data_IF_113767448865
#
_entry.id   IF_113767448865
#
_cell.length_a   1.000
_cell.length_b   1.000
_cell.length_c   1.000
_cell.angle_alpha   90.00
_cell.angle_beta   90.00
_cell.angle_gamma   90.00
#
_symmetry.space_group_name_H-M   'P 1'
#
loop_
_entity.id
_entity.type
_entity.pdbx_description
1 polymer ?
#
# COMPACT_ATOMS: atom_id res chain seq x y z
N UNK A 1 10.69 13.98 -20.39
CA UNK A 1 9.28 14.32 -21.16
C UNK A 1 8.70 14.92 -20.07
N UNK A 2 7.59 16.15 -20.29
CA UNK A 2 6.38 15.95 -19.46
C UNK A 2 5.71 15.23 -18.53
N UNK A 3 5.65 15.94 -17.40
CA UNK A 3 5.19 15.43 -16.63
C UNK A 3 3.46 15.08 -16.73
N UNK A 4 3.11 13.57 -16.80
CA UNK A 4 1.14 13.20 -17.15
C UNK A 4 0.75 13.18 -15.96
N UNK A 5 -0.13 14.17 -15.18
CA UNK A 5 -0.94 13.97 -14.52
C UNK A 5 -2.18 12.56 -15.24
N UNK A 6 -2.37 11.16 -13.79
CA UNK A 6 -2.99 10.10 -14.16
C UNK A 6 -4.09 10.18 -13.35
N UNK A 7 -3.92 10.62 -12.08
CA UNK A 7 -5.49 10.44 -11.04
C UNK A 7 -4.81 11.98 -10.64
N UNK A 8 -6.69 12.87 -10.24
CA UNK A 8 -6.33 13.57 -9.49
C UNK A 8 -7.16 13.19 -8.25
N UNK A 9 -6.86 14.25 -7.46
CA UNK A 9 -7.77 13.79 -5.73
C UNK A 9 -9.08 13.39 -5.84
N UNK A 10 -9.88 13.24 -7.10
CA UNK A 10 -11.13 12.88 -7.12
C UNK A 10 -11.30 11.60 -7.63
N UNK A 11 -10.27 11.33 -8.50
CA UNK A 11 -9.81 10.23 -8.71
C UNK A 11 -9.20 9.24 -7.67
N UNK A 12 -8.16 9.91 -6.74
CA UNK A 12 -7.89 8.33 -6.11
C UNK A 12 -8.95 8.53 -4.70
N UNK A 13 -9.61 9.61 -4.40
CA UNK A 13 -10.89 9.30 -3.58
C UNK A 13 -11.72 8.22 -3.96
N UNK A 14 -12.21 8.39 -5.08
CA UNK A 14 -13.24 7.21 -5.92
C UNK A 14 -12.65 6.33 -6.03
N UNK A 15 -10.95 6.05 -6.08
CA UNK A 15 -10.50 4.49 -5.68
C UNK A 15 -10.45 4.23 -4.76
N UNK A 16 -10.14 4.78 -3.55
CA UNK A 16 -10.15 4.07 -2.05
C UNK A 16 -11.57 3.70 -1.78
N UNK A 17 -12.45 4.69 -1.96
CA UNK A 17 -13.60 4.54 -1.91
C UNK A 17 -14.08 2.47 -2.55
N UNK A 18 -13.71 2.61 -3.71
CA UNK A 18 -14.09 1.30 -4.51
C UNK A 18 -13.29 0.19 -4.12
N UNK A 19 -11.78 0.38 -3.67
CA UNK A 19 -11.12 0.12 -3.08
C UNK A 19 -11.76 -0.87 -1.53
N UNK A 20 -12.49 0.43 -0.40
CA UNK A 20 -12.93 -0.42 0.58
C UNK A 20 -13.89 -1.42 0.43
N UNK A 21 -14.90 -1.19 -0.34
CA UNK A 21 -16.14 -1.53 -0.75
C UNK A 21 -15.54 -3.03 -1.49
N UNK A 22 -14.65 -3.03 -2.08
CA UNK A 22 -14.01 -4.28 -2.37
C UNK A 22 -13.81 -5.37 -1.25
N UNK A 23 -12.53 -4.67 -0.27
CA UNK A 23 -12.01 -5.27 0.91
C UNK A 23 -13.35 -5.65 1.60
N UNK A 24 -14.33 -5.22 2.06
CA UNK A 24 -15.31 -5.40 2.46
C UNK A 24 -16.20 -6.44 1.88
N UNK A 25 -16.61 -6.61 1.03
CA UNK A 25 -17.24 -7.72 0.24
C UNK A 25 -16.52 -8.99 -0.09
N UNK A 26 -15.25 -9.05 -0.39
CA UNK A 26 -14.22 -10.06 -0.20
C UNK A 26 -14.14 -10.64 0.96
N UNK A 27 -14.07 -9.69 2.36
CA UNK A 27 -13.93 -10.44 3.55
C UNK A 27 -15.00 -10.70 4.72
N UNK A 28 -16.40 -10.19 3.85
CA UNK A 28 -17.73 -10.34 4.18
C UNK A 28 -17.76 -9.82 5.64
N UNK A 29 -17.28 -8.39 5.53
CA UNK A 29 -17.43 -7.13 6.68
C UNK A 29 -15.94 -6.91 7.11
N UNK A 30 -16.09 -6.89 7.93
CA UNK A 30 -15.03 -6.64 9.34
C UNK A 30 -14.47 -7.34 10.41
N UNK A 31 -14.84 -8.46 10.29
CA UNK A 31 -14.71 -9.36 11.34
C UNK A 31 -13.00 -10.23 10.80
N UNK A 32 -12.59 -9.88 12.18
CA UNK A 32 -10.94 -10.51 12.10
C UNK A 32 -10.10 -9.13 11.38
N UNK A 33 -10.26 -8.36 10.41
CA UNK A 33 -9.82 -7.78 9.47
C UNK A 33 -8.99 -6.56 10.47
N UNK A 34 -7.32 -6.85 9.70
CA UNK A 34 -6.96 -5.66 9.99
C UNK A 34 -6.00 -4.82 8.81
N UNK A 35 -5.76 -3.49 9.06
CA UNK A 35 -4.94 -2.97 8.14
C UNK A 35 -3.39 -2.61 8.35
N UNK A 36 -2.59 -3.04 7.27
CA UNK A 36 -0.80 -2.41 7.60
C UNK A 36 -0.29 -2.19 6.40
N UNK A 37 -0.03 -0.17 6.86
CA UNK A 37 0.27 0.22 5.27
C UNK A 37 1.89 -0.02 5.76
N UNK A 38 2.36 -0.34 4.38
CA UNK A 38 3.83 -0.45 4.15
C UNK A 38 4.48 0.94 3.53
N UNK A 39 5.61 1.22 3.66
CA UNK A 39 6.40 2.69 3.12
C UNK A 39 5.59 4.06 4.32
N UNK A 40 5.83 5.11 3.44
CA UNK A 40 5.14 6.52 3.97
C UNK A 40 3.42 6.36 3.22
N UNK A 41 3.15 6.51 1.60
CA UNK A 41 2.53 6.75 1.04
C UNK A 41 1.46 5.66 1.04
N UNK A 42 2.18 4.26 1.52
CA UNK A 42 0.80 3.15 2.02
C UNK A 42 0.38 3.24 3.42
N UNK A 43 1.20 3.76 4.52
CA UNK A 43 0.37 4.21 5.39
C UNK A 43 -0.54 5.35 4.99
N UNK A 44 -0.30 6.27 4.61
CA UNK A 44 -1.43 7.35 4.54
C UNK A 44 -2.63 6.87 3.97
N UNK A 45 -2.54 5.59 2.82
CA UNK A 45 -3.63 5.43 2.22
C UNK A 45 -4.22 4.25 3.08
N UNK A 46 -3.73 3.68 3.89
CA UNK A 46 -4.32 2.88 4.75
C UNK A 46 -5.19 2.87 6.40
N UNK A 47 -4.98 4.64 6.21
CA UNK A 47 -5.52 5.44 7.51
C UNK A 47 -6.62 6.31 6.43
N UNK A 48 -6.49 6.03 5.35
CA UNK A 48 -7.95 7.15 4.68
C UNK A 48 -8.84 5.49 4.37
N UNK A 49 -8.22 4.59 3.83
CA UNK A 49 -9.43 2.88 4.25
C UNK A 49 -9.94 3.25 4.99
N UNK A 50 -9.36 3.05 6.49
CA UNK A 50 -9.54 2.39 7.80
C UNK A 50 -11.11 3.94 7.67
N UNK A 51 -10.53 4.76 7.49
CA UNK A 51 -12.17 5.49 7.73
C UNK A 51 -13.14 5.85 6.77
N UNK A 52 -12.92 5.27 5.42
CA UNK A 52 -13.60 4.80 4.53
C UNK A 52 -14.52 3.33 5.26
N UNK A 53 -13.86 2.72 5.55
CA UNK A 53 -14.20 1.56 6.22
C UNK A 53 -15.23 1.73 7.57
N UNK A 54 -14.70 2.66 8.48
CA UNK A 54 -15.38 3.13 9.37
C UNK A 54 -16.71 3.91 8.72
N UNK A 55 -16.46 4.49 7.86
CA UNK A 55 -17.88 5.41 7.78
C UNK A 55 -19.25 4.13 6.87
N UNK A 56 -18.74 3.07 6.53
CA UNK A 56 -19.56 2.05 5.52
C UNK A 56 -19.96 1.04 6.34
N UNK A 57 -19.03 0.46 7.39
CA UNK A 57 -19.78 -0.30 8.16
C UNK A 57 -20.38 0.15 10.28
N UNK A 58 -19.64 1.42 10.36
CA UNK A 58 -19.55 1.60 11.91
C UNK A 58 -18.84 1.11 12.58
N UNK A 59 -17.24 0.78 11.88
CA UNK A 59 -16.32 -0.07 13.00
C UNK A 59 -15.06 0.60 12.84
N UNK A 60 -14.46 0.69 13.87
CA UNK A 60 -12.76 1.16 13.32
C UNK A 60 -11.65 -0.02 13.18
N UNK A 61 -11.17 -0.32 12.44
CA UNK A 61 -10.51 -1.30 12.28
C UNK A 61 -9.32 -1.08 12.30
N UNK A 62 -8.37 -2.34 13.21
CA UNK A 62 -6.97 -1.99 13.43
C UNK A 62 -6.57 -1.66 12.25
N UNK A 63 -5.14 -0.76 12.76
CA UNK A 63 -4.18 -0.22 11.71
C UNK A 63 -2.59 -0.20 12.11
N UNK A 64 -1.91 -0.50 11.23
CA UNK A 64 -0.35 -0.90 11.64
C UNK A 64 0.66 -0.47 11.08
N UNK A 65 1.52 -0.27 11.09
CA UNK A 65 2.61 0.27 10.06
C UNK A 65 3.80 -0.53 10.01
N UNK A 66 4.25 -1.08 8.57
CA UNK A 66 5.61 -1.79 8.35
C UNK A 66 6.76 -1.11 7.88
N UNK A 67 7.73 -0.54 8.32
CA UNK A 67 8.74 -0.45 7.89
C UNK A 67 9.23 -1.47 7.62
N UNK A 68 9.91 -2.00 5.94
CA UNK A 68 10.33 -2.67 5.57
C UNK A 68 12.18 -2.39 5.15
N UNK A 69 12.73 -0.93 5.43
CA UNK A 69 13.63 -0.62 4.95
C UNK A 69 14.69 -1.47 5.36
N UNK A 70 14.64 -1.90 6.28
CA UNK A 70 15.76 -2.78 6.92
C UNK A 70 15.49 -4.44 6.13
N UNK A 71 14.84 -4.96 5.28
CA UNK A 71 14.28 -6.27 4.66
C UNK A 71 14.78 -6.18 2.86
N UNK A 72 15.16 -4.83 2.85
CA UNK A 72 15.34 -4.68 1.52
C UNK A 72 16.89 -5.09 1.08
N UNK A 73 17.10 -6.02 0.28
CA UNK A 73 18.14 -6.60 -0.24
C UNK A 73 19.36 -5.96 -0.73
N UNK A 74 18.96 -4.91 -1.36
CA UNK A 74 19.46 -3.75 -2.25
C UNK A 74 19.77 -2.39 -1.27
N UNK A 75 19.82 -2.38 -0.22
CA UNK A 75 20.51 -1.71 0.81
C UNK A 75 21.51 -1.58 1.50
N UNK A 76 22.13 -2.97 1.02
CA UNK A 76 23.89 -3.25 1.17
C UNK A 76 24.64 -1.94 0.03
N UNK A 77 23.91 -1.73 -1.08
CA UNK A 77 24.31 -1.10 -2.19
C UNK A 77 24.45 0.11 -1.97
N UNK A 78 23.47 1.10 -1.18
CA UNK A 78 23.30 2.58 -1.62
C UNK A 78 23.66 3.31 0.05
N UNK A 79 25.10 3.91 -0.31
CA UNK A 79 25.84 4.72 0.59
C UNK A 79 25.16 5.60 1.83
N UNK A 80 23.67 5.86 1.94
CA UNK A 80 22.79 6.75 2.42
C UNK A 80 21.91 5.74 3.77
N UNK A 81 22.42 5.66 4.63
CA UNK A 81 21.79 5.53 5.42
C UNK A 81 20.22 5.99 5.66
N UNK A 82 19.44 4.88 5.62
CA UNK A 82 17.73 5.34 5.39
C UNK A 82 17.19 5.98 6.75
N UNK A 83 16.21 6.76 6.64
CA UNK A 83 15.55 7.01 8.27
C UNK A 83 14.64 6.13 8.33
N UNK A 84 15.19 4.81 9.42
CA UNK A 84 14.53 3.94 10.20
C UNK A 84 12.96 4.94 10.62
N UNK A 85 11.81 4.57 9.81
CA UNK A 85 10.67 4.65 10.44
C UNK A 85 10.38 3.69 11.36
N UNK A 86 9.28 3.39 12.33
CA UNK A 86 9.36 2.57 13.62
C UNK A 86 8.02 1.49 12.76
N UNK A 87 8.29 0.24 12.91
CA UNK A 87 7.52 -0.23 12.24
C UNK A 87 6.22 -1.02 14.04
N UNK A 88 5.18 -0.67 13.31
CA UNK A 88 4.07 -0.69 14.81
C UNK A 88 2.83 -1.39 14.90
N UNK A 89 2.90 -2.83 15.43
CA UNK A 89 1.68 -3.22 15.41
C UNK A 89 0.84 -3.32 16.38
N UNK A 90 0.16 -2.55 17.03
CA UNK A 90 -0.21 -2.51 18.50
C UNK A 90 -1.39 -3.75 18.39
N UNK A 91 -1.73 -4.89 17.64
CA UNK A 91 -2.24 -5.64 17.73
C UNK A 91 -1.95 -7.15 17.58
N UNK A 92 -2.65 -8.16 17.71
CA UNK A 92 -2.52 -9.50 18.12
C UNK A 92 -2.96 -10.02 16.10
N UNK A 93 -1.64 -10.15 15.74
CA UNK A 93 -1.74 -10.47 13.96
C UNK A 93 -2.57 -12.09 14.31
N UNK A 94 -2.36 -12.97 15.06
CA UNK A 94 -2.91 -14.11 15.04
C UNK A 94 -4.37 -14.44 14.35
N UNK A 95 -4.53 -15.43 13.22
CA UNK A 95 -6.02 -15.52 12.64
C UNK A 95 -6.74 -14.08 12.41
N UNK A 96 -5.83 -13.13 12.12
CA UNK A 96 -6.68 -11.88 11.34
C UNK A 96 -6.37 -12.11 9.89
N UNK A 97 -7.22 -11.37 9.17
CA UNK A 97 -7.43 -10.88 7.63
C UNK A 97 -6.49 -9.95 6.96
N UNK A 98 -5.38 -10.02 7.00
CA UNK A 98 -4.26 -8.58 6.92
C UNK A 98 -4.60 -8.18 5.73
N UNK A 99 -4.83 -7.24 5.54
CA UNK A 99 -4.59 -6.05 4.46
C UNK A 99 -3.42 -5.26 4.31
N UNK A 100 -2.42 -6.04 3.73
CA UNK A 100 -1.06 -5.00 3.05
C UNK A 100 -1.78 -3.76 2.33
N UNK A 101 -1.10 -2.41 2.69
CA UNK A 101 -1.54 -1.10 1.65
C UNK A 101 -0.61 -0.75 1.12
N UNK A 102 -0.16 -0.69 0.02
CA UNK A 102 0.84 0.34 -0.96
C UNK A 102 0.41 0.88 -1.82
N UNK A 103 0.93 1.94 -2.26
CA UNK A 103 1.03 3.05 -3.37
C UNK A 103 1.34 2.59 -4.71
N UNK A 104 2.46 1.92 -5.21
CA UNK A 104 2.80 1.77 -6.27
C UNK A 104 3.13 -0.04 -6.11
N UNK A 105 2.55 -0.82 -7.00
CA UNK A 105 3.22 -1.92 -7.30
C UNK A 105 4.07 -2.37 -8.42
N UNK A 106 4.77 -2.38 -8.30
CA UNK A 106 6.18 -2.48 -9.45
C UNK A 106 6.73 -4.20 -9.44
N UNK A 107 7.82 -4.14 -9.22
CA UNK A 107 8.71 -5.34 -8.98
C UNK A 107 7.74 -6.79 -8.08
N UNK A 108 7.39 -6.05 -7.01
CA UNK A 108 6.90 -6.98 -5.80
C UNK A 108 7.44 -7.16 -4.68
N UNK A 109 9.19 -6.97 -4.97
CA UNK A 109 9.98 -6.98 -4.06
C UNK A 109 9.92 -6.29 -2.31
N UNK A 110 9.09 -5.38 -2.73
CA UNK A 110 8.55 -4.37 -1.20
C UNK A 110 7.67 -5.43 -0.80
N UNK A 111 6.80 -5.65 -0.92
CA UNK A 111 5.54 -6.90 -0.61
C UNK A 111 6.39 -8.29 -0.29
N UNK A 112 6.84 -8.84 -1.02
CA UNK A 112 7.89 -9.78 -0.40
C UNK A 112 8.24 -9.35 1.13
N UNK A 113 9.21 -8.43 1.44
CA UNK A 113 9.67 -8.28 2.05
C UNK A 113 8.80 -7.98 3.08
N UNK A 114 7.61 -7.38 2.77
CA UNK A 114 6.48 -7.10 3.78
C UNK A 114 6.31 -8.04 4.54
N UNK A 115 5.55 -9.33 3.78
CA UNK A 115 5.12 -10.61 4.33
C UNK A 115 6.18 -11.27 4.88
N UNK A 116 7.42 -11.07 4.67
CA UNK A 116 8.40 -11.89 5.31
C UNK A 116 8.10 -11.62 6.91
N UNK A 117 8.15 -9.87 6.86
CA UNK A 117 8.06 -9.01 7.92
C UNK A 117 7.27 -9.24 9.52
N UNK A 118 5.78 -9.21 8.38
CA UNK A 118 4.57 -9.25 8.68
C UNK A 118 4.55 -10.78 9.70
N UNK A 119 4.75 -11.80 9.19
CA UNK A 119 5.12 -13.21 9.50
C UNK A 119 6.00 -13.15 11.02
N UNK A 120 6.92 -12.19 10.99
CA UNK A 120 7.72 -12.39 13.04
C UNK A 120 6.68 -11.58 13.77
N UNK A 121 5.54 -10.95 13.55
CA UNK A 121 4.77 -10.28 13.99
C UNK A 121 3.35 -10.98 14.51
N UNK A 122 3.43 -12.38 14.05
CA UNK A 122 2.28 -13.28 14.39
C UNK A 122 1.98 -14.24 12.85
N UNK A 123 1.17 -14.93 13.15
CA UNK A 123 0.35 -16.23 12.00
C UNK A 123 -0.74 -15.29 11.55
N UNK A 124 -1.04 -14.74 10.50
CA UNK A 124 -2.54 -14.03 9.88
C UNK A 124 -3.28 -15.11 9.30
N UNK A 125 -4.97 -15.60 9.69
CA UNK A 125 -5.57 -16.11 8.59
C UNK A 125 -5.04 -16.19 6.89
N UNK A 126 -5.12 -14.79 6.82
CA UNK A 126 -4.32 -14.50 5.30
C UNK A 126 -3.62 -13.00 5.10
N UNK A 127 -3.26 -12.88 4.02
CA UNK A 127 -2.35 -11.92 4.00
C UNK A 127 -3.15 -11.06 2.38
N UNK A 128 -3.51 -10.05 2.20
CA UNK A 128 -4.17 -9.70 1.01
C UNK A 128 -3.30 -8.61 0.65
N UNK A 129 -3.50 -7.28 -0.25
CA UNK A 129 -2.68 -7.08 -0.78
C UNK A 129 -3.65 -5.54 -0.98
N UNK A 130 -3.89 -4.48 -0.68
CA UNK A 130 -4.17 -3.09 -1.99
C UNK A 130 -3.45 -2.39 -2.22
N UNK A 131 -3.72 -2.01 -3.28
CA UNK A 131 -2.49 -0.66 -4.19
C UNK A 131 -3.23 0.52 -4.71
N UNK A 132 -3.27 1.44 -4.74
CA UNK A 132 -3.61 2.56 -5.15
C UNK A 132 -2.83 2.09 -6.67
N UNK A 133 -1.57 2.07 -7.06
CA UNK A 133 -1.62 1.91 -8.76
C UNK A 133 -0.29 0.57 -8.81
N UNK A 134 -1.14 -0.39 -9.85
CA UNK A 134 -0.51 -1.44 -10.17
C UNK A 134 0.36 -0.55 -11.93
N UNK A 135 1.57 -0.67 -11.48
CA UNK A 135 2.29 -0.59 -12.90
C UNK A 135 2.91 -1.87 -13.96
N UNK A 136 1.98 -3.09 -13.31
CA UNK A 136 2.98 -3.91 -14.26
C UNK A 136 4.26 -4.46 -13.80
N UNK A 137 5.49 -5.27 -14.75
CA UNK A 137 7.06 -5.36 -14.26
C UNK A 137 6.86 -6.19 -13.03
N UNK A 138 6.22 -7.03 -13.25
CA UNK A 138 6.53 -8.32 -12.06
C UNK A 138 7.82 -8.83 -12.69
N UNK A 139 8.15 -9.47 -11.10
CA UNK A 139 9.60 -10.02 -11.08
C UNK A 139 9.43 -11.12 -10.06
N UNK A 140 8.63 -10.91 -8.78
CA UNK A 140 7.74 -11.73 -8.12
C UNK A 140 6.66 -12.15 -8.70
N UNK A 141 6.01 -13.44 -8.38
CA UNK A 141 4.78 -13.60 -8.59
C UNK A 141 3.79 -13.15 -7.29
N UNK A 142 3.59 -12.28 -7.13
CA UNK A 142 2.74 -11.17 -6.71
C UNK A 142 2.23 -10.11 -7.79
N UNK A 143 0.54 -10.49 -6.73
CA UNK A 143 -0.43 -9.62 -7.88
C UNK A 143 -1.44 -9.15 -6.22
N UNK A 144 -1.92 -8.09 -6.49
CA UNK A 144 -2.74 -7.40 -5.95
C UNK A 144 -4.30 -7.65 -5.93
N UNK A 145 -4.91 -7.54 -4.62
CA UNK A 145 -6.32 -7.85 -4.51
C UNK A 145 -6.99 -7.15 -4.91
N UNK A 146 -6.71 -5.76 -4.82
CA UNK A 146 -7.26 -4.78 -4.87
C UNK A 146 -6.16 -3.75 -5.77
N UNK A 147 -7.27 -3.22 -6.78
CA UNK A 147 -5.75 -2.20 -7.41
C UNK A 147 -7.20 -0.91 -7.76
N UNK A 148 -6.16 0.25 -7.13
CA UNK A 148 -7.14 1.79 -7.49
C UNK A 148 -7.06 1.63 -9.35
N UNK A 149 -6.12 1.74 -9.81
CA UNK A 149 -6.28 1.75 -11.23
C UNK A 149 -4.50 1.06 -11.80
N UNK A 150 -5.03 -0.11 -12.80
CA UNK A 150 -3.76 -0.32 -13.59
C UNK A 150 -3.64 0.46 -14.60
N UNK A 151 -1.99 0.95 -14.46
CA UNK A 151 -0.97 1.54 -15.27
C UNK A 151 -0.27 1.36 -16.37
N UNK A 152 -0.33 0.98 -17.25
CA UNK A 152 0.54 0.42 -18.16
C UNK A 152 1.10 1.68 -18.43
N UNK A 153 2.83 0.85 -18.22
CA UNK A 153 4.10 1.94 -18.03
C UNK A 153 5.25 1.42 -18.73
N UNK A 154 5.98 1.88 -18.95
CA UNK A 154 7.44 1.60 -19.73
C UNK A 154 8.38 1.34 -18.01
N UNK A 155 9.50 1.14 -18.15
CA UNK A 155 10.62 0.73 -17.29
C UNK A 155 11.10 1.93 -16.70
N UNK A 156 11.83 2.76 -17.61
CA UNK A 156 12.24 4.20 -17.36
C UNK A 156 11.30 5.51 -17.05
N UNK A 157 10.01 5.02 -16.64
CA UNK A 157 9.11 5.31 -16.35
C UNK A 157 8.76 5.64 -14.66
N UNK A 158 8.86 6.85 -14.43
CA UNK A 158 8.72 7.06 -12.88
C UNK A 158 7.00 6.98 -12.49
N UNK A 159 6.43 6.62 -11.49
CA UNK A 159 5.36 6.62 -11.00
C UNK A 159 5.77 7.33 -9.73
N UNK A 160 5.00 8.75 -9.81
CA UNK A 160 4.77 9.39 -8.50
C UNK A 160 3.46 9.88 -8.01
N UNK A 161 3.23 9.05 -6.54
CA UNK A 161 1.94 9.39 -5.55
C UNK A 161 1.94 10.44 -4.45
N UNK A 162 1.43 11.73 -5.14
CA UNK A 162 1.55 13.19 -4.41
C UNK A 162 0.48 12.71 -3.10
N UNK A 163 0.28 12.70 -1.92
CA UNK A 163 -0.17 12.92 -1.06
C UNK A 163 -0.64 13.94 0.24
N UNK A 164 -1.72 14.50 0.06
CA UNK A 164 -2.03 16.32 0.86
C UNK A 164 -0.76 15.84 2.17
N UNK A 165 -0.66 14.83 2.75
CA UNK A 165 -0.04 14.50 4.17
C UNK A 165 1.64 14.70 4.13
N UNK A 166 2.08 14.47 2.62
CA UNK A 166 3.23 14.85 2.39
C UNK A 166 3.73 15.85 1.55
N UNK A 167 3.09 16.12 0.72
CA UNK A 167 3.14 17.32 -0.52
C UNK A 167 2.35 17.99 -0.52
N UNK A 168 1.73 18.34 0.11
CA UNK A 168 0.39 18.94 -0.05
C UNK A 168 -0.58 19.16 -1.05
N UNK A 169 -0.62 18.22 -1.86
CA UNK A 169 -1.54 17.99 -2.75
C UNK A 169 -1.88 16.08 -2.79
N UNK A 170 -3.35 15.95 -3.55
CA UNK A 170 -3.11 14.14 -4.06
C UNK A 170 -3.60 14.72 -5.72
N UNK A 171 -2.48 13.90 -6.06
CA UNK A 171 -2.03 13.19 -7.59
C UNK A 171 -1.23 11.96 -7.61
N UNK A 172 -2.02 11.51 -8.83
CA UNK A 172 -0.84 10.50 -9.52
C UNK A 172 0.01 11.08 -10.48
N UNK A 173 1.25 10.97 -10.99
CA UNK A 173 1.63 11.66 -12.16
C UNK A 173 3.08 10.10 -12.60
N UNK A 174 2.93 10.22 -13.76
CA UNK A 174 4.19 9.62 -14.60
C UNK A 174 5.00 10.84 -15.24
N UNK A 175 5.91 10.17 -15.04
CA UNK A 175 7.61 11.21 -15.68
C UNK A 175 8.39 9.84 -16.10
N UNK A 176 9.28 10.32 -17.06
CA UNK A 176 10.76 9.76 -17.38
C UNK A 176 11.22 9.88 -16.27
N UNK A 177 12.54 8.51 -15.81
CA UNK A 177 13.35 8.38 -14.84
C UNK A 177 14.39 9.63 -16.05
N UNK A 178 15.02 10.02 -14.99
CA UNK A 178 16.49 10.54 -15.46
C UNK A 178 17.50 9.89 -15.38
#
# INVERSE_FOLDING_TARGET
>A
MPKKLVMDAAEIDRSLTRIAYEILEKNKGVKDLVLVGIRTGGVFLSERLKKKILEIEGVDVPSGILDITLYRDDVLSAHKKPKIKKTEIPFCLDKKKAILVDDVLFTGRTIRAAMDALIDFGRPQSIQLAVLIDRGHRELPIRADFVGANLPSFLWEDISVNLIETDGCDEVVVEDSN
#
